data_IF_881518899699
#
_entry.id   IF_881518899699
#
_cell.length_a   1.000
_cell.length_b   1.000
_cell.length_c   1.000
_cell.angle_alpha   90.00
_cell.angle_beta   90.00
_cell.angle_gamma   90.00
#
_symmetry.space_group_name_H-M   'P 1'
#
loop_
_entity.id
_entity.type
_entity.pdbx_description
1 polymer ?
#
# COMPACT_ATOMS: atom_id res chain seq x y z
N UNK A 1 -26.28 18.61 0.94
CA UNK A 1 -24.64 18.26 1.18
C UNK A 1 -24.21 17.84 0.13
N UNK A 2 -23.33 18.72 -0.42
CA UNK A 2 -22.91 18.48 -2.25
C UNK A 2 -22.10 16.69 -1.66
N UNK A 3 -22.90 15.87 -3.09
CA UNK A 3 -22.22 14.40 -2.96
C UNK A 3 -20.77 14.65 -2.82
N UNK A 4 -19.95 15.65 -3.47
CA UNK A 4 -18.15 15.35 -3.59
C UNK A 4 -18.20 15.41 -2.10
N UNK A 5 -18.40 16.29 -1.07
CA UNK A 5 -18.20 16.13 0.15
C UNK A 5 -18.30 14.96 1.03
N UNK A 6 -19.65 14.29 1.06
CA UNK A 6 -19.46 13.08 1.16
C UNK A 6 -18.61 11.96 0.66
N UNK A 7 -18.50 11.51 -0.62
CA UNK A 7 -17.29 10.86 -0.96
C UNK A 7 -16.09 11.27 -0.38
N UNK A 8 -15.79 12.18 -0.66
CA UNK A 8 -14.25 12.29 0.38
C UNK A 8 -14.14 11.94 1.79
N UNK A 9 -15.34 12.28 2.58
CA UNK A 9 -15.49 12.12 3.79
C UNK A 9 -15.25 10.34 4.04
N UNK A 10 -15.79 9.54 3.19
CA UNK A 10 -16.36 8.23 3.53
C UNK A 10 -15.01 7.54 2.87
N UNK A 11 -14.23 8.28 1.69
CA UNK A 11 -12.87 7.74 1.18
C UNK A 11 -11.58 7.80 2.38
N UNK A 12 -11.62 9.31 2.89
CA UNK A 12 -11.05 9.40 4.55
C UNK A 12 -11.30 8.36 5.72
N UNK A 13 -12.40 8.17 5.85
CA UNK A 13 -12.69 7.29 6.62
C UNK A 13 -12.24 5.67 6.49
N UNK A 14 -12.85 5.19 5.38
CA UNK A 14 -12.42 3.99 4.73
C UNK A 14 -10.62 3.99 5.32
N UNK A 15 -9.54 4.40 4.40
CA UNK A 15 -8.76 5.34 4.78
C UNK A 15 -7.98 4.85 6.10
N UNK A 16 -8.74 5.47 6.79
CA UNK A 16 -8.32 5.78 8.27
C UNK A 16 -8.88 4.17 9.23
N UNK A 17 -9.75 3.35 8.49
CA UNK A 17 -10.52 1.87 9.01
C UNK A 17 -9.33 1.53 8.73
N UNK A 18 -8.75 1.25 7.11
CA UNK A 18 -7.83 0.18 6.81
C UNK A 18 -6.27 0.72 7.79
N UNK A 19 -6.15 1.83 7.75
CA UNK A 19 -4.60 1.75 8.37
C UNK A 19 -4.49 1.60 10.15
N UNK A 20 -6.01 1.68 10.70
CA UNK A 20 -6.20 1.11 11.99
C UNK A 20 -6.29 -0.92 11.95
N UNK A 21 -6.63 -0.85 11.09
CA UNK A 21 -6.84 -2.69 10.99
C UNK A 21 -5.56 -3.19 10.88
N UNK A 22 -4.61 -2.73 10.06
CA UNK A 22 -3.58 -3.41 9.55
C UNK A 22 -2.47 -2.78 10.86
N UNK A 23 -2.68 -1.81 11.58
CA UNK A 23 -1.86 -1.64 12.52
C UNK A 23 -1.98 -2.45 13.90
N UNK A 24 -3.71 -2.63 13.99
CA UNK A 24 -4.03 -3.86 14.40
C UNK A 24 -3.67 -5.24 14.28
N UNK A 25 -3.57 -5.84 13.00
CA UNK A 25 -2.69 -6.78 12.89
C UNK A 25 -1.29 -7.06 13.01
N UNK A 26 -0.87 -6.32 12.62
CA UNK A 26 1.37 -6.07 13.09
C UNK A 26 1.34 -6.16 14.45
N UNK A 27 0.11 -5.50 15.25
CA UNK A 27 -0.07 -5.80 16.82
C UNK A 27 -0.10 -7.06 17.50
N UNK A 28 -0.59 -8.16 16.25
CA UNK A 28 -1.30 -9.71 16.62
C UNK A 28 0.17 -10.03 16.47
N UNK A 29 0.86 -9.68 15.30
CA UNK A 29 1.86 -10.56 14.66
C UNK A 29 3.37 -10.60 15.22
N UNK A 30 3.09 -9.16 15.71
CA UNK A 30 4.39 -8.86 16.94
C UNK A 30 4.18 -10.32 17.83
N UNK A 31 3.26 -10.13 18.48
CA UNK A 31 2.51 -11.13 19.74
C UNK A 31 2.96 -12.63 19.48
N UNK A 32 2.47 -13.01 18.11
CA UNK A 32 2.24 -14.77 17.78
C UNK A 32 3.46 -14.81 17.25
N UNK A 33 4.43 -14.09 17.01
CA UNK A 33 5.76 -13.71 16.25
C UNK A 33 5.82 -14.30 14.80
N UNK A 34 5.14 -14.38 14.21
CA UNK A 34 4.63 -15.03 12.59
C UNK A 34 4.17 -13.85 11.75
N UNK A 35 4.06 -13.60 10.48
CA UNK A 35 3.85 -12.43 9.50
C UNK A 35 4.31 -11.30 9.80
N UNK A 36 5.70 -11.02 11.07
CA UNK A 36 5.70 -9.73 11.22
C UNK A 36 6.03 -8.58 10.09
N UNK A 37 6.89 -9.19 8.72
CA UNK A 37 7.22 -8.69 7.89
C UNK A 37 5.86 -8.20 7.04
N UNK A 38 5.27 -9.15 6.99
CA UNK A 38 4.28 -8.97 5.93
C UNK A 38 3.19 -8.14 6.74
N UNK A 39 2.51 -7.96 7.54
CA UNK A 39 2.28 -7.19 8.67
C UNK A 39 3.04 -5.71 8.69
N UNK A 40 3.65 -5.90 8.43
CA UNK A 40 4.61 -4.35 8.46
C UNK A 40 4.34 -3.75 7.20
N UNK A 41 4.58 -4.34 5.55
CA UNK A 41 4.08 -4.20 5.32
C UNK A 41 2.85 -3.66 4.49
N UNK A 42 1.90 -4.02 4.97
CA UNK A 42 0.33 -4.12 5.52
C UNK A 42 -0.01 -2.13 5.78
N UNK A 43 1.05 -2.28 7.30
CA UNK A 43 0.14 -0.94 8.14
C UNK A 43 1.52 -0.02 6.94
N UNK A 44 2.48 -0.21 6.02
CA UNK A 44 3.33 0.73 5.36
C UNK A 44 2.30 1.44 3.84
N UNK A 45 1.77 0.17 3.25
CA UNK A 45 0.80 0.22 2.54
C UNK A 45 -0.25 1.49 2.75
N UNK A 46 -1.16 0.85 3.58
CA UNK A 46 -2.40 1.49 4.22
C UNK A 46 -2.17 2.88 5.06
N UNK A 47 -0.64 3.21 5.70
CA UNK A 47 -0.16 4.49 6.24
C UNK A 47 -0.20 5.22 4.78
N UNK A 48 0.48 4.97 3.80
CA UNK A 48 0.68 5.49 2.37
C UNK A 48 -0.36 5.89 1.95
N UNK A 49 -1.39 4.88 1.74
CA UNK A 49 -2.61 5.60 1.50
C UNK A 49 -3.23 6.28 2.32
N UNK A 50 -3.42 6.39 3.41
CA UNK A 50 -3.75 7.34 4.54
C UNK A 50 -3.79 9.12 4.52
N UNK A 51 -2.18 8.57 3.98
CA UNK A 51 -1.62 10.21 4.01
C UNK A 51 -1.68 10.63 2.80
N UNK A 52 -1.83 10.08 1.77
CA UNK A 52 -2.25 10.54 0.19
C UNK A 52 -3.73 10.72 0.24
N UNK A 53 -5.06 10.50 0.63
CA UNK A 53 -5.73 10.40 1.02
C UNK A 53 -6.23 12.09 1.81
N UNK A 54 -5.24 11.67 2.43
CA UNK A 54 -5.33 13.26 3.58
C UNK A 54 -5.12 14.53 2.94
N UNK A 55 -3.76 14.57 2.10
CA UNK A 55 -3.36 15.44 1.30
C UNK A 55 -3.05 15.54 -0.19
N UNK A 56 -4.35 14.81 -0.73
CA UNK A 56 -4.59 15.03 -1.76
C UNK A 56 -3.09 14.67 -2.70
N UNK A 57 -2.62 13.82 -2.61
CA UNK A 57 -1.11 13.70 -3.40
C UNK A 57 -1.14 12.11 -4.08
N UNK A 58 -1.99 11.60 -4.40
CA UNK A 58 -2.01 10.34 -4.78
C UNK A 58 -1.63 10.00 -6.23
N UNK A 59 -1.66 11.46 -6.90
CA UNK A 59 -1.42 11.36 -8.01
C UNK A 59 -0.07 12.16 -8.47
N UNK A 60 0.60 12.33 -7.35
CA UNK A 60 1.76 12.54 -7.53
C UNK A 60 3.11 11.63 -8.31
N UNK A 61 3.63 11.71 -8.34
CA UNK A 61 4.93 10.62 -8.75
C UNK A 61 5.92 9.87 -7.59
N UNK A 62 5.89 11.48 -7.22
CA UNK A 62 6.57 10.17 -5.76
C UNK A 62 5.63 9.73 -4.68
N UNK A 63 4.41 9.97 -4.25
CA UNK A 63 3.67 9.07 -3.81
C UNK A 63 3.70 7.79 -4.79
N UNK A 64 3.11 7.79 -6.13
CA UNK A 64 2.82 6.46 -6.83
C UNK A 64 4.35 5.71 -7.14
N UNK A 65 5.53 6.14 -6.65
CA UNK A 65 6.80 5.46 -6.70
C UNK A 65 7.06 4.79 -5.29
N UNK A 66 6.34 5.72 -4.30
CA UNK A 66 6.47 5.02 -3.21
C UNK A 66 5.39 3.60 -2.73
N UNK A 67 4.12 4.15 -3.09
CA UNK A 67 3.24 2.94 -3.35
C UNK A 67 3.55 2.00 -4.09
N UNK A 68 4.25 1.58 -5.76
CA UNK A 68 4.44 1.14 -6.55
C UNK A 68 5.69 -0.25 -5.72
N UNK A 69 6.56 0.96 -5.47
CA UNK A 69 8.02 0.47 -4.89
C UNK A 69 7.56 -0.40 -3.48
N UNK A 70 6.85 0.24 -2.91
CA UNK A 70 6.07 -1.25 -1.43
C UNK A 70 5.58 -2.46 -2.30
N UNK A 71 4.49 -2.37 -3.19
CA UNK A 71 3.90 -3.37 -3.62
C UNK A 71 4.56 -4.24 -4.43
N UNK A 72 6.15 -4.01 -4.90
CA UNK A 72 6.95 -4.39 -5.48
C UNK A 72 7.88 -5.10 -4.38
N UNK A 73 8.46 -4.76 -3.28
CA UNK A 73 9.21 -4.89 -2.26
C UNK A 73 8.66 -6.19 -1.73
N UNK A 74 7.04 -5.80 -1.61
CA UNK A 74 6.27 -7.13 -0.47
C UNK A 74 6.01 -7.90 -1.51
N UNK A 75 5.31 -7.90 -2.83
CA UNK A 75 5.20 -8.88 -3.62
C UNK A 75 6.72 -10.26 -3.67
N UNK A 76 7.42 -9.25 -4.14
CA UNK A 76 8.99 -9.92 -3.52
C UNK A 76 9.50 -10.98 -2.69
N UNK A 77 9.58 -10.35 -1.40
CA UNK A 77 9.18 -11.05 0.17
C UNK A 77 8.66 -12.16 -0.06
N UNK A 78 6.86 -12.08 -0.14
CA UNK A 78 6.11 -13.14 -0.71
C UNK A 78 6.24 -14.19 -1.20
N UNK A 79 6.75 -13.64 -2.59
CA UNK A 79 7.67 -14.87 -3.87
C UNK A 79 8.40 -15.42 -2.78
N UNK A 80 9.19 -14.70 -2.71
CA UNK A 80 10.66 -15.13 -1.82
C UNK A 80 10.44 -16.24 -1.06
N UNK A 81 9.54 -16.49 0.25
CA UNK A 81 8.95 -17.27 1.41
C UNK A 81 7.96 -17.81 1.32
N UNK A 82 6.48 -18.12 0.41
CA UNK A 82 5.93 -18.24 0.22
C UNK A 82 5.60 -19.05 -1.23
N UNK A 83 6.29 -18.93 -2.13
CA UNK A 83 6.71 -19.37 -3.97
C UNK A 83 5.10 -19.00 -4.27
N UNK A 84 4.55 -17.97 -3.67
CA UNK A 84 3.15 -17.52 -4.83
C UNK A 84 3.20 -17.13 -5.68
N UNK A 85 3.04 -17.10 -6.70
CA UNK A 85 3.41 -17.03 -7.91
C UNK A 85 1.95 -15.47 -8.01
N UNK A 86 1.04 -15.61 -7.97
CA UNK A 86 0.20 -14.08 -7.87
C UNK A 86 1.15 -13.27 -6.71
N UNK A 87 1.99 -13.25 -5.97
CA UNK A 87 2.94 -12.40 -5.65
C UNK A 87 3.96 -11.68 -6.45
N UNK A 88 4.52 -12.56 -7.00
CA UNK A 88 5.16 -12.34 -8.25
C UNK A 88 4.63 -11.48 -9.14
N UNK A 89 3.22 -11.86 -9.41
CA UNK A 89 3.16 -11.09 -10.45
C UNK A 89 2.63 -9.50 -10.59
N UNK A 90 2.39 -9.23 -8.96
CA UNK A 90 2.32 -8.03 -8.44
C UNK A 90 3.88 -7.20 -8.12
N UNK A 91 4.57 -8.10 -8.19
CA UNK A 91 5.96 -7.93 -7.49
C UNK A 91 6.42 -6.94 -9.02
N UNK A 92 6.64 -7.60 -10.18
CA UNK A 92 6.80 -7.12 -11.80
C UNK A 92 5.61 -5.88 -11.88
N UNK A 93 4.36 -5.83 -11.96
CA UNK A 93 3.95 -4.85 -11.63
C UNK A 93 4.07 -3.64 -11.30
N UNK A 94 4.41 -3.75 -9.77
CA UNK A 94 4.95 -2.37 -9.15
C UNK A 94 6.19 -2.09 -9.38
N UNK A 95 7.58 -2.64 -10.06
CA UNK A 95 8.59 -2.59 -10.58
C UNK A 95 8.16 -1.93 -12.29
N UNK A 96 7.18 -2.15 -12.99
CA UNK A 96 6.86 -1.66 -14.11
C UNK A 96 6.05 -0.44 -13.96
N UNK A 97 4.95 -0.21 -12.96
CA UNK A 97 4.64 1.03 -12.89
C UNK A 97 5.83 1.96 -11.88
N UNK A 98 6.67 1.53 -11.65
CA UNK A 98 7.64 3.00 -10.69
C UNK A 98 8.64 2.98 -12.22
N UNK A 99 8.90 2.20 -13.08
CA UNK A 99 9.97 2.37 -14.21
C UNK A 99 9.07 3.25 -15.08
N UNK A 100 7.56 3.09 -15.49
CA UNK A 100 6.80 3.81 -15.82
C UNK A 100 6.58 5.19 -15.46
N UNK A 101 6.55 5.47 -14.56
CA UNK A 101 6.83 6.82 -13.76
C UNK A 101 8.08 7.76 -13.38
N UNK A 102 9.25 7.10 -13.24
CA UNK A 102 10.49 7.50 -14.01
C UNK A 102 10.66 7.74 -15.12
N UNK A 103 10.10 6.74 -16.01
CA UNK A 103 10.61 7.54 -17.67
C UNK A 103 9.51 8.60 -17.88
N UNK A 104 8.45 8.88 -17.59
CA UNK A 104 7.45 9.83 -17.73
C UNK A 104 6.41 8.99 -18.97
N UNK A 105 6.45 8.02 -18.64
CA UNK A 105 5.57 7.66 -20.32
C UNK A 105 4.22 7.77 -19.92
N UNK A 106 3.55 8.92 -19.55
CA UNK A 106 2.90 8.89 -18.52
C UNK A 106 2.11 10.04 -19.24
#
# INVERSE_FOLDING_TARGET
MDRNRLVTLATKAFAAALFVLSALGLVVAVRTGDGIVSAGFAVYLTALLLGGVLRDTMDTRNWQVAFFGGVALWGGYEYATAGDLFSLLLAVLGVVMVAANLLELR
#
